data_IF_631809824356
#
_entry.id   IF_631809824356
#
_cell.length_a   1.000
_cell.length_b   1.000
_cell.length_c   1.000
_cell.angle_alpha   90.00
_cell.angle_beta   90.00
_cell.angle_gamma   90.00
#
_symmetry.space_group_name_H-M   'P 1'
#
loop_
_entity.id
_entity.type
_entity.pdbx_description
1 polymer ?
#
# COMPACT_ATOMS: atom_id res chain seq x y z
N UNK A 1 -46.07 -75.63 29.35
CA UNK A 1 -45.07 -76.12 28.14
C UNK A 1 -43.62 -75.65 27.21
N UNK A 2 -42.61 -75.87 27.27
CA UNK A 2 -41.65 -75.25 26.85
C UNK A 2 -41.59 -73.62 27.48
N UNK A 3 -40.41 -73.81 28.80
CA UNK A 3 -38.77 -74.53 28.73
C UNK A 3 -38.02 -74.44 27.67
N UNK A 4 -37.08 -73.53 28.01
CA UNK A 4 -35.79 -73.36 28.47
C UNK A 4 -34.55 -72.52 28.33
N UNK A 5 -33.51 -72.46 28.10
CA UNK A 5 -33.01 -71.74 29.76
C UNK A 5 -31.81 -70.63 29.47
N UNK A 6 -31.47 -69.80 30.55
CA UNK A 6 -30.00 -69.52 31.28
C UNK A 6 -28.77 -69.99 30.26
N UNK A 7 -27.73 -68.92 30.29
CA UNK A 7 -26.76 -68.73 30.93
C UNK A 7 -26.36 -67.56 31.53
N UNK A 8 -25.92 -67.04 32.98
CA UNK A 8 -25.05 -67.15 34.26
C UNK A 8 -24.28 -65.90 33.26
N UNK A 9 -23.62 -65.34 33.93
CA UNK A 9 -22.66 -65.02 35.44
C UNK A 9 -22.76 -63.58 35.68
N UNK A 10 -23.49 -63.71 37.04
CA UNK A 10 -23.18 -62.40 38.28
C UNK A 10 -21.97 -61.65 38.35
N UNK A 11 -21.99 -60.65 39.62
CA UNK A 11 -21.72 -58.96 39.74
C UNK A 11 -20.69 -58.66 40.01
N UNK A 12 -20.27 -57.06 39.87
CA UNK A 12 -19.68 -56.73 40.98
C UNK A 12 -19.79 -54.81 40.37
N UNK A 13 -19.78 -53.81 40.73
CA UNK A 13 -19.90 -53.28 42.47
C UNK A 13 -20.62 -52.55 42.39
N UNK A 14 -21.35 -52.05 43.46
CA UNK A 14 -21.73 -51.29 44.13
C UNK A 14 -20.37 -50.10 44.27
N UNK A 15 -21.44 -48.90 44.72
CA UNK A 15 -20.78 -47.79 45.97
C UNK A 15 -21.20 -46.65 44.78
N UNK A 16 -22.14 -45.94 44.80
CA UNK A 16 -22.76 -44.54 44.92
C UNK A 16 -22.18 -43.92 45.94
N UNK A 17 -21.83 -42.52 46.40
CA UNK A 17 -21.94 -41.86 47.45
C UNK A 17 -20.68 -41.61 48.53
N UNK A 18 -19.98 -40.90 48.41
CA UNK A 18 -19.63 -39.94 49.72
C UNK A 18 -18.48 -40.35 50.87
N UNK A 19 -17.50 -39.82 50.30
CA UNK A 19 -16.42 -39.13 51.60
C UNK A 19 -15.29 -38.55 50.52
N UNK A 20 -15.01 -37.27 51.14
CA UNK A 20 -14.05 -36.18 50.81
C UNK A 20 -12.58 -36.43 50.43
N UNK A 21 -11.92 -35.97 49.32
CA UNK A 21 -10.74 -35.59 49.21
C UNK A 21 -10.16 -34.25 48.58
N UNK A 22 -9.79 -33.46 49.42
CA UNK A 22 -9.19 -32.44 48.72
C UNK A 22 -8.76 -32.19 47.74
N UNK A 23 -8.50 -30.70 47.51
CA UNK A 23 -7.21 -30.07 46.47
C UNK A 23 -6.80 -31.21 45.56
N UNK A 24 -7.37 -31.51 44.40
CA UNK A 24 -6.49 -32.31 43.22
C UNK A 24 -7.10 -32.07 42.09
N UNK A 25 -6.80 -30.74 41.58
CA UNK A 25 -7.11 -29.49 40.38
C UNK A 25 -5.85 -31.02 39.92
N UNK A 26 -7.01 -31.77 38.88
CA UNK A 26 -6.36 -32.73 37.83
C UNK A 26 -5.83 -31.62 36.75
N UNK A 27 -4.79 -31.50 36.62
CA UNK A 27 -3.91 -31.17 35.11
C UNK A 27 -4.62 -32.30 33.95
N UNK A 28 -5.41 -32.00 33.07
CA UNK A 28 -5.99 -32.38 31.99
C UNK A 28 -6.04 -31.71 31.11
N UNK A 29 -5.04 -31.40 29.95
CA UNK A 29 -5.03 -30.39 28.57
C UNK A 29 -6.11 -29.69 28.14
N UNK A 30 -6.95 -28.41 28.37
CA UNK A 30 -7.53 -27.64 27.42
C UNK A 30 -7.76 -26.20 27.92
N UNK A 31 -6.90 -26.27 28.61
CA UNK A 31 -6.90 -24.36 29.13
C UNK A 31 -6.03 -23.06 28.48
N UNK A 32 -5.10 -23.53 27.42
CA UNK A 32 -4.51 -22.54 27.11
C UNK A 32 -5.29 -21.89 25.64
N UNK A 33 -6.53 -22.58 25.09
CA UNK A 33 -7.24 -21.68 24.16
C UNK A 33 -8.56 -20.56 24.50
N UNK A 34 -8.88 -20.71 25.91
CA UNK A 34 -9.65 -19.70 26.56
C UNK A 34 -9.06 -18.68 26.56
N UNK A 35 -7.65 -18.88 27.28
CA UNK A 35 -6.86 -17.75 27.77
C UNK A 35 -6.53 -17.33 26.58
N UNK A 36 -5.64 -17.90 25.56
CA UNK A 36 -5.39 -17.73 24.08
C UNK A 36 -6.59 -16.28 23.40
N UNK A 37 -7.79 -17.04 23.60
CA UNK A 37 -8.80 -16.46 22.96
C UNK A 37 -9.33 -14.92 23.35
N UNK A 38 -8.88 -14.97 24.67
CA UNK A 38 -9.12 -13.77 25.62
C UNK A 38 -8.42 -12.76 25.36
N UNK A 39 -6.88 -13.54 25.67
CA UNK A 39 -5.88 -12.17 25.02
C UNK A 39 -6.16 -11.69 23.73
N UNK A 40 -6.35 -12.62 22.68
CA UNK A 40 -6.52 -12.22 21.22
C UNK A 40 -7.74 -10.71 21.05
N UNK A 41 -8.67 -11.39 21.56
CA UNK A 41 -10.27 -10.43 21.34
C UNK A 41 -9.39 -9.45 22.43
N UNK A 42 -9.10 -8.76 23.43
CA UNK A 42 -8.61 -8.19 23.92
C UNK A 42 -7.80 -7.10 22.80
N UNK A 43 -6.65 -7.49 22.20
CA UNK A 43 -5.78 -6.79 21.65
C UNK A 43 -6.37 -6.43 20.06
N UNK A 44 -7.85 -7.11 19.60
CA UNK A 44 -8.24 -6.90 18.78
C UNK A 44 -9.53 -5.87 19.03
N UNK A 45 -9.74 -5.48 20.49
CA UNK A 45 -10.66 -4.56 21.01
C UNK A 45 -9.86 -3.50 21.14
N UNK A 46 -8.60 -3.46 21.83
CA UNK A 46 -7.32 -2.23 21.35
C UNK A 46 -7.24 -1.83 20.59
N UNK A 47 -6.89 -2.19 19.32
CA UNK A 47 -6.84 -2.01 18.04
C UNK A 47 -8.19 -0.99 17.52
N UNK A 48 -9.41 -1.62 17.22
CA UNK A 48 -10.12 -1.07 17.05
C UNK A 48 -10.75 -0.03 18.05
N UNK A 49 -10.39 0.27 19.26
CA UNK A 49 -10.37 1.10 20.04
C UNK A 49 -9.50 2.86 19.78
N UNK A 50 -8.43 2.32 18.80
CA UNK A 50 -7.51 3.33 18.64
C UNK A 50 -7.88 3.95 17.74
N UNK A 51 -8.12 5.78 18.12
CA UNK A 51 -8.64 6.98 16.90
C UNK A 51 -7.71 6.60 16.00
N UNK A 52 -8.28 7.01 14.46
CA UNK A 52 -7.66 6.80 13.48
C UNK A 52 -6.57 8.18 13.38
N UNK A 53 -5.26 8.06 13.21
CA UNK A 53 -4.33 9.58 13.29
C UNK A 53 -5.04 10.87 12.52
N UNK A 54 -5.04 11.68 12.72
CA UNK A 54 -5.71 12.71 12.09
C UNK A 54 -4.93 12.76 10.68
N UNK A 55 -5.78 13.81 9.88
CA UNK A 55 -4.78 13.60 8.44
C UNK A 55 -3.54 14.69 8.99
N UNK A 56 -2.65 14.31 8.79
CA UNK A 56 -1.70 15.49 8.76
C UNK A 56 -1.88 16.63 7.38
N UNK A 57 -2.43 17.73 7.68
CA UNK A 57 -2.10 18.46 7.15
C UNK A 57 -1.07 19.19 7.23
N UNK A 58 -0.42 18.96 6.15
CA UNK A 58 1.38 19.37 5.81
C UNK A 58 2.41 18.60 4.90
N UNK A 59 1.69 17.30 4.02
CA UNK A 59 2.12 16.84 3.35
C UNK A 59 2.02 17.83 1.79
N UNK A 60 2.47 18.50 1.75
CA UNK A 60 2.78 18.83 0.33
C UNK A 60 3.07 18.01 -0.54
N UNK A 61 1.96 17.86 -1.50
CA UNK A 61 2.67 17.07 -2.90
C UNK A 61 3.44 17.37 -3.62
N UNK A 62 4.83 15.78 -3.60
CA UNK A 62 6.26 16.19 -4.63
C UNK A 62 5.51 17.07 -5.53
N UNK A 63 6.52 18.34 -6.01
CA UNK A 63 6.17 19.14 -7.01
C UNK A 63 6.74 17.56 -8.02
N UNK A 64 5.67 18.49 -9.00
CA UNK A 64 6.14 17.24 -10.30
C UNK A 64 7.42 17.70 -11.20
N UNK A 65 8.18 16.47 -11.46
CA UNK A 65 9.40 16.51 -12.09
C UNK A 65 9.58 17.00 -13.62
N UNK A 66 9.86 17.70 -14.39
CA UNK A 66 9.56 18.10 -15.95
C UNK A 66 9.01 16.53 -16.51
N UNK A 67 8.29 16.23 -16.96
CA UNK A 67 7.67 15.19 -17.84
C UNK A 67 6.99 16.12 -19.29
N UNK A 68 8.44 15.77 -20.61
CA UNK A 68 7.86 16.73 -21.72
C UNK A 68 6.60 15.72 -22.32
N UNK A 69 6.93 14.43 -22.08
CA UNK A 69 5.41 13.55 -22.60
C UNK A 69 3.84 14.62 -22.67
N UNK A 70 3.91 15.60 -21.73
CA UNK A 70 3.18 16.02 -22.04
C UNK A 70 2.57 17.46 -22.55
N UNK A 71 3.92 17.72 -23.31
CA UNK A 71 3.65 18.84 -24.47
C UNK A 71 4.07 18.40 -25.47
N UNK A 72 3.96 16.84 -25.67
CA UNK A 72 4.62 16.43 -27.50
C UNK A 72 3.00 16.98 -28.23
N UNK A 73 2.01 17.04 -28.11
CA UNK A 73 0.85 17.96 -28.83
C UNK A 73 1.71 18.96 -29.21
N UNK A 74 2.49 19.82 -29.09
CA UNK A 74 2.84 20.97 -29.45
C UNK A 74 4.23 20.97 -30.93
N UNK A 75 4.53 19.80 -30.92
CA UNK A 75 5.83 18.81 -32.29
C UNK A 75 5.10 19.60 -33.62
N UNK A 76 5.35 20.40 -34.39
CA UNK A 76 4.92 20.49 -35.58
C UNK A 76 4.38 21.56 -35.88
N UNK A 77 4.35 22.56 -34.50
CA UNK A 77 4.08 24.08 -34.48
C UNK A 77 5.54 24.40 -34.34
N UNK A 78 4.87 26.03 -35.22
CA UNK A 78 5.74 26.67 -35.31
C UNK A 78 5.69 27.27 -33.95
N UNK A 79 7.04 27.78 -33.22
CA UNK A 79 7.75 28.06 -32.01
C UNK A 79 7.21 29.44 -31.74
N UNK A 80 7.19 29.93 -30.74
CA UNK A 80 6.41 31.77 -30.09
C UNK A 80 7.01 31.12 -28.71
N UNK A 81 6.56 32.84 -28.02
CA UNK A 81 6.77 32.97 -26.55
C UNK A 81 6.23 31.93 -25.70
N UNK A 82 4.41 32.20 -26.26
CA UNK A 82 3.79 31.96 -25.95
C UNK A 82 3.33 30.58 -25.87
N UNK A 83 3.66 29.48 -26.80
CA UNK A 83 3.79 28.75 -27.04
C UNK A 83 4.82 27.10 -26.18
N UNK A 84 6.21 28.58 -26.15
CA UNK A 84 7.48 27.91 -24.90
C UNK A 84 7.29 27.82 -24.08
N UNK A 85 6.06 29.10 -23.66
CA UNK A 85 5.68 29.27 -21.99
C UNK A 85 4.72 28.48 -21.41
N UNK A 86 3.88 27.64 -22.38
CA UNK A 86 2.48 26.88 -22.67
C UNK A 86 3.14 25.63 -22.22
N UNK A 87 4.32 25.07 -23.44
CA UNK A 87 5.19 23.82 -23.47
C UNK A 87 5.76 23.54 -21.66
N UNK A 88 6.52 24.83 -21.37
CA UNK A 88 7.01 24.97 -19.88
C UNK A 88 6.00 24.72 -18.96
N UNK A 89 4.54 25.30 -19.08
CA UNK A 89 3.62 24.70 -17.76
C UNK A 89 3.41 22.97 -18.09
N UNK A 90 3.01 23.14 -19.42
CA UNK A 90 2.38 21.37 -19.59
C UNK A 90 3.07 20.31 -19.05
N UNK A 91 4.57 20.72 -19.43
CA UNK A 91 5.61 19.94 -18.88
C UNK A 91 6.05 19.90 -17.19
N UNK A 92 5.33 20.80 -16.75
CA UNK A 92 5.65 21.06 -15.32
C UNK A 92 7.35 21.62 -14.95
N UNK A 93 8.03 22.00 -16.12
CA UNK A 93 9.37 22.53 -15.76
C UNK A 93 9.53 23.86 -15.21
N UNK A 94 10.31 24.28 -14.62
CA UNK A 94 10.35 25.33 -13.76
C UNK A 94 11.01 26.81 -15.02
N UNK A 95 11.70 25.90 -16.16
CA UNK A 95 12.66 26.41 -16.91
C UNK A 95 12.16 26.68 -18.34
N UNK A 96 12.53 27.16 -19.40
CA UNK A 96 12.47 26.45 -20.56
C UNK A 96 13.49 26.87 -21.29
N UNK A 97 14.17 26.50 -22.81
CA UNK A 97 15.04 27.20 -24.25
C UNK A 97 14.87 26.28 -25.07
N UNK A 98 14.57 27.35 -26.03
CA UNK A 98 14.67 27.00 -27.31
C UNK A 98 15.97 26.86 -27.96
N UNK A 99 15.98 25.48 -28.43
CA UNK A 99 17.29 25.36 -29.36
C UNK A 99 17.03 25.00 -30.65
N UNK A 100 18.06 25.96 -31.36
CA UNK A 100 17.69 26.25 -32.66
C UNK A 100 19.09 24.94 -33.59
N UNK A 101 19.24 24.93 -34.61
CA UNK A 101 19.52 23.83 -35.54
C UNK A 101 21.38 24.63 -35.48
N UNK A 102 22.61 23.50 -34.75
CA UNK A 102 23.81 23.78 -35.00
C UNK A 102 24.26 24.96 -33.48
N UNK A 103 23.23 25.33 -33.03
CA UNK A 103 23.61 25.96 -31.97
C UNK A 103 24.75 25.13 -30.78
N UNK A 104 25.47 25.95 -30.51
CA UNK A 104 26.30 25.02 -29.47
C UNK A 104 25.83 25.15 -28.26
N UNK A 105 25.44 23.98 -27.64
CA UNK A 105 25.37 24.16 -26.10
C UNK A 105 26.34 22.94 -25.41
N UNK A 106 26.14 22.71 -24.17
CA UNK A 106 27.35 22.33 -23.26
C UNK A 106 26.00 21.17 -23.18
N UNK A 107 26.50 19.71 -21.98
CA UNK A 107 25.63 18.76 -22.28
C UNK A 107 25.61 18.78 -20.85
N UNK A 108 25.15 20.24 -20.20
CA UNK A 108 24.45 19.94 -18.63
C UNK A 108 22.88 19.49 -18.47
N UNK A 109 23.22 18.81 -17.32
CA UNK A 109 22.07 18.35 -16.92
C UNK A 109 21.24 18.67 -16.05
N UNK A 110 20.14 19.71 -16.55
CA UNK A 110 18.75 20.33 -15.59
C UNK A 110 17.61 19.79 -15.72
N UNK A 111 17.24 18.73 -14.74
CA UNK A 111 15.99 18.32 -14.60
C UNK A 111 15.14 18.85 -14.34
N UNK A 112 14.98 20.42 -14.03
CA UNK A 112 13.62 21.06 -14.15
C UNK A 112 13.35 22.15 -15.28
N UNK A 113 14.41 21.78 -16.01
CA UNK A 113 14.45 22.76 -17.63
C UNK A 113 14.12 21.82 -18.74
N UNK A 114 12.92 22.28 -19.52
CA UNK A 114 12.35 21.81 -20.96
C UNK A 114 13.39 22.54 -21.90
N UNK A 115 13.68 21.32 -22.83
CA UNK A 115 14.64 22.18 -24.24
C UNK A 115 13.64 21.75 -24.97
N UNK A 116 13.37 22.80 -26.33
CA UNK A 116 11.81 22.57 -27.10
C UNK A 116 13.50 22.85 -28.16
N UNK A 117 13.68 21.69 -29.25
CA UNK A 117 14.32 21.50 -29.89
C UNK A 117 13.59 21.72 -31.11
N UNK A 118 13.93 23.16 -32.31
CA UNK A 118 13.08 23.70 -33.54
C UNK A 118 13.86 23.47 -34.94
N UNK A 119 13.51 23.08 -35.81
CA UNK A 119 14.48 23.29 -37.09
C UNK A 119 14.43 24.01 -37.51
N UNK A 120 15.17 24.37 -38.99
CA UNK A 120 15.47 25.96 -39.34
C UNK A 120 14.10 27.20 -39.50
N UNK A 121 12.97 26.32 -39.84
CA UNK A 121 11.98 26.72 -40.31
C UNK A 121 10.88 27.69 -38.75
N UNK A 122 12.08 26.91 -37.62
CA UNK A 122 11.50 27.43 -36.16
C UNK A 122 9.91 26.47 -35.68
N UNK A 123 9.78 25.49 -36.56
CA UNK A 123 9.20 24.70 -36.30
C UNK A 123 9.38 23.29 -35.18
N UNK A 124 9.03 22.94 -34.27
CA UNK A 124 8.98 22.41 -33.08
C UNK A 124 9.16 20.45 -33.64
N UNK A 125 10.23 20.46 -33.11
CA UNK A 125 11.16 18.97 -33.79
C UNK A 125 10.69 18.13 -32.83
N UNK A 126 11.22 18.54 -30.96
CA UNK A 126 11.24 17.87 -30.01
C UNK A 126 10.99 18.71 -28.75
N UNK A 127 10.75 17.86 -27.88
CA UNK A 127 10.62 18.42 -26.43
C UNK A 127 11.20 17.26 -25.35
N UNK A 128 12.62 17.80 -25.25
CA UNK A 128 13.16 16.88 -23.91
C UNK A 128 13.58 18.25 -22.28
N UNK A 129 13.16 17.13 -21.34
CA UNK A 129 13.90 17.71 -20.10
C UNK A 129 14.80 17.64 -19.94
N UNK A 130 15.66 18.27 -19.89
CA UNK A 130 17.65 18.14 -19.04
C UNK A 130 18.19 19.16 -19.83
#
# INVERSE_FOLDING_TARGET
MRSNPTRLILPLALLASLCACSAQVSTDEDGTEQEQALSSAQQAAETAATPAPAPVAGVEPPVPACDASQAEALVGQPVSDALAEQAREDAGAERVRVLTPGQMVTMDCDEERLNIEVDAAGTITALRCG
#
